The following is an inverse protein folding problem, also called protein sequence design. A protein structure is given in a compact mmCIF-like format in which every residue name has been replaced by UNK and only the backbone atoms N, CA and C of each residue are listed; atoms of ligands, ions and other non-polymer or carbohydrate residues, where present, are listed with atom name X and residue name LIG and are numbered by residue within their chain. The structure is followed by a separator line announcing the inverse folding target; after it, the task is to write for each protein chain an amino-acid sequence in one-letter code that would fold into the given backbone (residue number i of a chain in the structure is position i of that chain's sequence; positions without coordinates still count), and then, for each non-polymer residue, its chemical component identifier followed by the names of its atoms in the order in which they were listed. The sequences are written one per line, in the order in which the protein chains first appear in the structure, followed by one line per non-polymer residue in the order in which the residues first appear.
data_IF_470464067228
#
_entry.id   IF_470464067228
#
_cell.length_a   1.000
_cell.length_b   1.000
_cell.length_c   1.000
_cell.angle_alpha   90.00
_cell.angle_beta   90.00
_cell.angle_gamma   90.00
#
_symmetry.space_group_name_H-M   'P 1'
#
loop_
_entity.id
_entity.type
_entity.pdbx_description
1 polymer ?
#
# COMPACT_ATOMS: atom_id res chain seq x y z
N UNK A 1 21.06 6.56 -3.31
CA UNK A 1 19.44 5.82 -3.57
C UNK A 1 19.30 4.87 -4.34
N UNK A 2 20.10 4.38 -4.65
CA UNK A 2 20.18 2.72 -5.50
C UNK A 2 19.55 1.78 -4.64
N UNK A 3 20.58 1.74 -3.60
CA UNK A 3 20.67 0.96 -2.73
C UNK A 3 18.82 0.79 -1.92
N UNK A 4 18.71 2.09 -1.91
CA UNK A 4 17.21 2.70 -0.74
C UNK A 4 15.95 2.25 -1.55
N UNK A 5 16.33 2.64 -2.70
CA UNK A 5 15.28 1.52 -3.84
C UNK A 5 15.10 0.28 -4.16
N UNK A 6 16.28 -0.39 -3.84
CA UNK A 6 16.39 -1.57 -4.03
C UNK A 6 15.92 -2.02 -2.84
N UNK A 7 15.87 -2.07 -1.84
CA UNK A 7 15.20 -1.97 -0.85
C UNK A 7 13.85 -1.85 -0.06
N UNK A 8 13.58 -0.86 -0.79
CA UNK A 8 11.68 -0.66 -1.19
C UNK A 8 11.23 -1.73 -1.94
N UNK A 9 11.63 -2.46 -2.79
CA UNK A 9 11.48 -3.30 -4.09
C UNK A 9 11.06 -4.59 -2.92
N UNK A 10 12.38 -4.69 -2.63
CA UNK A 10 12.69 -6.01 -1.82
C UNK A 10 11.09 -5.90 -0.62
N UNK A 11 11.32 -4.79 0.24
CA UNK A 11 10.21 -5.26 1.22
C UNK A 11 8.56 -4.84 0.64
N UNK A 12 8.95 -4.50 -0.64
CA UNK A 12 7.59 -4.30 -1.53
C UNK A 12 6.63 -5.78 -1.30
N UNK A 13 7.60 -6.41 -2.06
CA UNK A 13 7.80 -7.81 -2.55
C UNK A 13 7.49 -8.91 -1.69
N UNK A 14 8.24 -8.84 -0.13
CA UNK A 14 7.41 -9.57 0.92
C UNK A 14 6.38 -8.64 1.32
N UNK A 15 5.77 -7.47 1.28
CA UNK A 15 4.64 -7.17 1.76
C UNK A 15 3.75 -7.91 1.51
N UNK A 16 3.67 -7.77 -0.21
CA UNK A 16 2.77 -8.42 -1.60
C UNK A 16 2.20 -9.85 -0.75
N UNK A 17 3.70 -10.49 -0.52
CA UNK A 17 3.97 -11.74 -0.64
C UNK A 17 3.05 -12.34 0.61
N UNK A 18 3.48 -11.70 1.61
CA UNK A 18 2.98 -11.95 2.97
C UNK A 18 1.58 -11.48 3.36
N UNK A 19 1.09 -10.63 2.46
CA UNK A 19 -0.45 -9.91 2.30
C UNK A 19 -1.42 -11.33 1.48
N UNK A 20 -1.00 -11.75 0.68
CA UNK A 20 -1.71 -12.63 -0.48
C UNK A 20 -1.52 -13.75 0.14
N UNK A 21 -0.89 -14.37 1.29
CA UNK A 21 -0.88 -15.56 1.76
C UNK A 21 -1.67 -15.50 3.17
N UNK A 22 -1.75 -14.05 3.97
CA UNK A 22 -2.58 -13.22 4.87
C UNK A 22 -3.76 -13.41 4.93
N UNK A 23 -3.98 -13.15 3.40
CA UNK A 23 -5.89 -13.02 2.81
C UNK A 23 -6.11 -14.54 2.85
N UNK A 24 -5.80 -15.73 2.43
CA UNK A 24 -6.54 -16.57 2.63
C UNK A 24 -7.12 -17.02 4.17
N UNK A 25 -6.35 -16.48 5.12
CA UNK A 25 -6.75 -16.82 6.75
C UNK A 25 -7.85 -15.33 7.10
N UNK A 26 -8.88 -15.66 7.02
CA UNK A 26 -9.74 -15.21 8.10
C UNK A 26 -9.96 -15.45 9.22
N UNK A 27 -10.41 -14.30 9.74
CA UNK A 27 -9.98 -14.03 11.61
C UNK A 27 -11.43 -14.27 11.78
N UNK A 28 -12.80 -14.01 11.47
CA UNK A 28 -13.71 -13.86 11.69
C UNK A 28 -14.51 -13.32 9.92
N UNK A 29 -16.32 -13.77 9.77
CA UNK A 29 -16.76 -13.13 8.51
C UNK A 29 -16.72 -11.55 8.24
N UNK A 30 -15.89 -10.72 8.61
CA UNK A 30 -15.42 -9.54 8.45
C UNK A 30 -13.92 -9.16 8.05
N UNK A 31 -13.23 -10.03 8.59
CA UNK A 31 -11.91 -10.06 8.50
C UNK A 31 -10.94 -10.68 8.26
N UNK A 32 -9.99 -10.71 7.34
CA UNK A 32 -8.89 -11.38 6.98
C UNK A 32 -7.18 -10.67 7.67
N UNK A 33 -6.41 -11.61 7.97
CA UNK A 33 -4.88 -11.05 8.39
C UNK A 33 -4.41 -9.93 7.20
N UNK A 34 -4.68 -10.76 6.26
CA UNK A 34 -4.79 -9.86 5.03
C UNK A 34 -4.58 -8.25 5.15
N UNK A 35 -6.14 -7.67 6.00
CA UNK A 35 -6.75 -6.60 6.18
C UNK A 35 -5.61 -5.64 7.25
N UNK A 36 -4.54 -6.45 8.10
CA UNK A 36 -3.63 -5.87 8.59
C UNK A 36 -2.28 -5.95 8.05
N UNK A 37 -1.81 -6.77 6.61
CA UNK A 37 -0.58 -7.00 6.35
C UNK A 37 -0.49 -5.88 5.39
N UNK A 38 -2.05 -5.78 4.53
CA UNK A 38 -1.45 -5.24 3.23
C UNK A 38 -1.52 -3.83 3.17
N UNK A 39 -1.69 -2.74 4.31
CA UNK A 39 -1.08 -1.71 4.58
C UNK A 39 0.34 -1.59 4.73
N UNK A 40 0.71 -2.12 5.32
CA UNK A 40 2.15 -2.40 5.03
C UNK A 40 2.74 -1.56 3.65
N UNK A 41 2.19 -2.09 2.95
CA UNK A 41 2.48 -1.56 1.03
C UNK A 41 2.86 -0.17 1.41
N UNK A 42 1.34 0.71 1.62
CA UNK A 42 1.15 1.71 1.82
C UNK A 42 2.28 2.82 2.44
N UNK A 43 2.81 1.98 3.58
CA UNK A 43 3.63 2.63 4.85
C UNK A 43 5.22 2.45 3.51
N UNK A 44 5.81 1.40 3.00
CA UNK A 44 6.61 1.45 2.19
C UNK A 44 6.83 2.31 1.02
N UNK A 45 5.71 2.61 -0.17
CA UNK A 45 5.81 3.41 -1.03
C UNK A 45 5.74 4.94 -0.34
N UNK A 46 5.04 4.72 0.64
CA UNK A 46 5.13 6.65 0.88
C UNK A 46 6.63 7.15 1.92
N UNK A 47 7.44 6.01 2.43
CA UNK A 47 8.88 5.90 3.07
C UNK A 47 9.72 6.31 1.59
N UNK A 48 9.52 5.70 0.88
CA UNK A 48 10.34 5.78 -0.30
C UNK A 48 9.93 7.20 -1.24
N UNK A 49 8.38 7.82 -1.65
CA UNK A 49 8.11 8.98 -1.71
C UNK A 49 8.45 9.98 -0.87
N UNK A 50 8.64 9.88 0.11
CA UNK A 50 9.30 11.00 1.18
C UNK A 50 11.23 11.45 0.91
N UNK A 51 11.36 10.33 0.95
CA UNK A 51 13.11 10.22 0.87
C UNK A 51 13.52 10.40 -0.82
N UNK A 52 13.04 9.44 -1.51
CA UNK A 52 13.14 9.66 -2.80
C UNK A 52 12.26 10.26 -4.34
N UNK A 53 11.23 10.51 -3.52
CA UNK A 53 10.01 11.15 -4.33
C UNK A 53 9.90 10.17 -5.69
N UNK A 54 8.44 10.85 -5.95
CA UNK A 54 6.98 10.11 -6.63
C UNK A 54 7.52 9.36 -7.90
N UNK A 55 8.76 10.07 -8.70
CA UNK A 55 9.42 8.87 -9.64
C UNK A 55 10.12 7.42 -8.76
N UNK A 56 10.75 7.44 -8.07
CA UNK A 56 11.09 6.31 -7.52
C UNK A 56 10.05 5.71 -6.58
N UNK A 57 9.14 6.41 -5.66
CA UNK A 57 7.94 5.62 -5.35
C UNK A 57 7.15 4.36 -6.15
N UNK A 58 7.20 4.88 -7.80
CA UNK A 58 6.15 4.59 -8.76
C UNK A 58 6.56 3.03 -9.16
N UNK A 59 8.59 3.66 -9.41
CA UNK A 59 9.08 2.11 -9.75
C UNK A 59 9.05 0.76 -8.85
N UNK A 60 8.73 0.97 -7.21
CA UNK A 60 8.68 0.59 -6.15
C UNK A 60 7.44 -0.45 -6.36
N UNK A 61 6.11 0.59 -6.61
CA UNK A 61 4.56 -0.18 -6.91
C UNK A 61 4.69 -0.86 -8.56
N UNK A 62 5.50 -0.36 -9.22
CA UNK A 62 5.41 -1.73 -10.03
C UNK A 62 5.95 -2.18 -9.86
N UNK A 63 7.50 -2.52 -9.30
CA UNK A 63 7.86 -4.08 -9.29
C UNK A 63 6.97 -4.62 -8.31
N UNK A 64 6.45 -4.19 -7.06
CA UNK A 64 5.74 -5.09 -6.05
C UNK A 64 4.18 -5.35 -7.27
N UNK A 65 4.04 -4.80 -8.20
CA UNK A 65 2.73 -4.85 -9.12
C UNK A 65 3.08 -6.58 -9.81
N UNK A 66 4.33 -6.52 -9.84
CA UNK A 66 5.00 -7.67 -10.90
C UNK A 66 5.02 -8.96 -10.20
N UNK A 67 5.58 -8.90 -9.15
CA UNK A 67 5.55 -10.01 -7.91
C UNK A 67 4.71 -10.54 -7.74
N UNK A 68 3.52 -9.35 -7.16
CA UNK A 68 1.84 -9.74 -7.08
C UNK A 68 1.22 -10.71 -8.25
N UNK A 69 1.28 -9.99 -9.40
CA UNK A 69 0.99 -10.96 -10.54
C UNK A 69 1.51 -12.32 -10.67
N UNK A 70 3.26 -12.57 -10.15
CA UNK A 70 3.32 -13.92 -10.48
C UNK A 70 3.19 -14.26 -9.22
N UNK A 71 3.40 -14.04 -8.39
CA UNK A 71 2.28 -15.08 -7.37
C UNK A 71 0.99 -15.51 -6.84
N UNK A 72 0.09 -14.78 -7.75
CA UNK A 72 -1.00 -14.87 -7.94
C UNK A 72 -1.56 -15.90 -8.82
N UNK A 73 -0.79 -16.20 -9.92
CA UNK A 73 -0.37 -17.35 -11.30
C UNK A 73 -0.18 -18.31 -9.99
N UNK A 74 0.89 -18.45 -9.49
CA UNK A 74 0.78 -19.76 -9.01
C UNK A 74 0.12 -19.92 -7.71
N UNK A 75 -0.58 -18.95 -6.96
CA UNK A 75 -1.40 -19.72 -5.13
C UNK A 75 -2.50 -18.82 -5.32
N UNK A 76 -3.19 -18.30 -6.18
CA UNK A 76 -4.72 -17.42 -6.32
C UNK A 76 -5.53 -17.88 -7.60
N UNK A 77 -7.03 -18.02 -7.40
CA UNK A 77 -7.91 -18.05 -8.41
C UNK A 77 -7.55 -16.93 -9.21
N UNK A 78 -7.61 -17.06 -10.56
CA UNK A 78 -7.22 -16.12 -11.40
C UNK A 78 -8.50 -14.85 -11.30
N UNK A 79 -8.94 -15.34 -11.37
CA UNK A 79 -10.19 -14.04 -11.00
C UNK A 79 -9.57 -13.52 -9.59
N UNK A 80 -9.54 -13.60 -8.70
CA UNK A 80 -9.13 -13.15 -7.47
C UNK A 80 -7.48 -12.42 -7.55
N UNK A 81 -6.90 -13.06 -8.32
CA UNK A 81 -5.50 -12.15 -8.57
C UNK A 81 -5.31 -11.46 -9.68
N UNK A 82 -6.24 -11.13 -10.59
CA UNK A 82 -6.61 -10.22 -11.89
C UNK A 82 -7.36 -8.82 -10.32
N UNK A 83 -7.71 -9.38 -10.09
CA UNK A 83 -8.72 -8.30 -8.47
C UNK A 83 -8.00 -7.62 -7.76
N UNK A 84 -6.95 -8.45 -7.32
CA UNK A 84 -5.69 -8.00 -6.60
C UNK A 84 -4.87 -6.97 -7.65
N UNK A 85 -4.46 -7.55 -8.16
CA UNK A 85 -3.37 -7.00 -9.11
C UNK A 85 -3.92 -5.76 -9.08
N UNK A 86 -5.26 -5.37 -9.70
CA UNK A 86 -5.47 -4.32 -10.40
C UNK A 86 -6.10 -3.08 -9.29
N UNK A 87 -6.62 -3.89 -8.55
CA UNK A 87 -7.15 -2.51 -7.18
C UNK A 87 -5.66 -2.07 -6.35
N UNK A 88 -4.66 -3.11 -6.22
CA UNK A 88 -3.25 -2.97 -6.03
C UNK A 88 -2.52 -1.90 -6.84
N UNK A 89 -2.37 -1.94 -8.09
CA UNK A 89 -1.97 -0.89 -8.71
C UNK A 89 -2.52 0.77 -8.99
N UNK A 90 -3.48 0.22 -8.96
CA UNK A 90 -4.71 1.84 -8.79
C UNK A 90 -4.55 2.50 -7.45
N UNK A 91 -4.47 1.87 -6.55
CA UNK A 91 -5.00 2.20 -4.97
C UNK A 91 -3.26 2.81 -4.83
N UNK A 92 -2.19 2.27 -5.22
CA UNK A 92 -1.14 2.65 -5.00
C UNK A 92 -0.32 3.68 -5.68
N UNK A 93 -0.90 3.81 -6.60
CA UNK A 93 -0.68 5.09 -8.05
C UNK A 93 -1.22 5.96 -7.61
N UNK A 94 -2.64 6.28 -6.99
CA UNK A 94 -3.07 6.77 -6.08
C UNK A 94 -2.90 7.65 -4.99
N UNK A 95 -2.37 6.79 -4.35
CA UNK A 95 -1.45 7.17 -3.00
C UNK A 95 -0.82 7.58 -3.15
N UNK A 96 0.26 7.58 -4.17
CA UNK A 96 2.19 7.76 -4.37
C UNK A 96 1.28 9.08 -5.45
N UNK A 97 0.69 9.94 -5.36
CA UNK A 97 -0.11 10.86 -6.18
C UNK A 97 -0.22 11.58 -5.47
N UNK A 98 -1.03 11.32 -4.45
CA UNK A 98 -1.84 12.06 -3.81
C UNK A 98 -0.75 12.73 -2.44
N UNK A 99 0.08 11.93 -1.86
CA UNK A 99 0.97 11.73 -1.60
C UNK A 99 1.98 12.78 -1.52
N UNK A 100 2.17 12.97 -2.64
CA UNK A 100 3.66 13.73 -3.19
C UNK A 100 2.47 15.37 -3.74
N UNK A 101 1.20 15.37 -3.76
CA UNK A 101 0.82 16.80 -3.69
C UNK A 101 1.12 17.34 -2.27
N UNK A 102 0.48 16.50 -1.27
CA UNK A 102 0.69 16.95 -0.13
C UNK A 102 2.22 16.30 0.66
N UNK A 103 2.53 16.34 0.34
CA UNK A 103 4.11 16.17 1.13
C UNK A 103 4.96 17.30 1.87
N UNK A 104 4.74 18.23 1.67
CA UNK A 104 5.04 19.62 1.65
C UNK A 104 4.67 20.10 2.89
N UNK A 105 3.35 19.68 3.04
CA UNK A 105 2.38 19.93 4.04
C UNK A 105 2.70 19.43 5.41
N UNK A 106 2.16 19.11 6.53
CA UNK A 106 2.18 18.75 7.84
C UNK A 106 2.83 17.09 7.85
N UNK A 107 3.25 16.65 8.38
CA UNK A 107 4.04 15.58 8.61
C UNK A 107 3.01 14.33 8.00
N UNK A 108 1.95 14.43 8.97
CA UNK A 108 1.11 13.42 9.04
C UNK A 108 0.31 13.42 7.84
N UNK A 109 -0.36 14.52 7.52
CA UNK A 109 -1.45 14.84 6.39
C UNK A 109 -1.06 13.86 5.22
N UNK A 110 0.70 14.05 4.47
CA UNK A 110 0.77 12.77 3.38
C UNK A 110 0.15 11.67 3.81
N UNK A 111 0.89 11.34 4.29
CA UNK A 111 0.42 9.50 4.56
C UNK A 111 -0.79 9.43 5.33
N UNK A 112 -1.10 10.01 6.00
CA UNK A 112 -2.62 9.87 6.51
C UNK A 112 -4.13 9.76 5.11
N UNK A 113 -4.02 11.03 4.53
CA UNK A 113 -4.67 11.16 4.00
C UNK A 113 -4.46 10.36 2.68
N UNK A 114 -3.28 10.13 1.94
CA UNK A 114 -3.07 9.27 0.91
C UNK A 114 -3.19 7.73 0.97
N UNK A 115 -2.93 7.05 1.93
CA UNK A 115 -3.43 5.85 2.61
C UNK A 115 -4.86 5.72 2.98
N UNK A 116 -5.79 6.98 3.04
CA UNK A 116 -7.28 6.65 3.29
C UNK A 116 -7.97 6.53 2.06
N UNK A 117 -7.56 7.60 0.87
CA UNK A 117 -7.92 7.44 -0.26
C UNK A 117 -7.48 6.18 -1.05
N UNK A 118 -6.25 5.47 -0.95
CA UNK A 118 -6.02 4.40 -1.60
C UNK A 118 -6.44 3.31 -1.07
N UNK A 119 -6.90 3.10 0.35
CA UNK A 119 -7.28 2.10 0.70
C UNK A 119 -8.62 1.66 0.55
N UNK A 120 -9.62 2.68 0.42
CA UNK A 120 -10.94 3.24 0.02
C UNK A 120 -10.91 2.35 -1.23
N UNK A 121 -10.26 2.82 -2.53
CA UNK A 121 -10.33 2.71 -3.43
C UNK A 121 -9.42 1.07 -3.69
N UNK A 122 -8.88 0.83 -3.45
CA UNK A 122 -8.09 -1.05 -3.07
C UNK A 122 -9.40 -1.85 -2.36
N UNK A 123 -9.93 -1.26 -0.90
CA UNK A 123 -11.07 -2.25 -0.99
C UNK A 123 -12.21 -1.90 -1.73
N UNK A 124 -12.72 -0.73 -2.38
CA UNK A 124 -13.90 -1.31 -3.34
C UNK A 124 -13.67 -1.88 -4.93
N UNK A 125 -12.12 -1.35 -5.06
CA UNK A 125 -11.99 -2.64 -6.53
C UNK A 125 -11.59 -3.81 -6.23
N UNK A 126 -10.81 -4.33 -5.30
CA UNK A 126 -10.97 -5.70 -4.91
C UNK A 126 -12.08 -6.33 -4.89
N UNK A 127 -12.82 -6.12 -3.90
CA UNK A 127 -13.92 -6.84 -3.12
C UNK A 127 -14.72 -7.22 -4.49
N UNK A 128 -15.34 -5.85 -5.16
CA UNK A 128 -15.97 -6.07 -6.50
C UNK A 128 -15.75 -6.97 -7.35
N UNK A 129 -14.65 -6.54 -7.88
CA UNK A 129 -13.95 -7.25 -8.90
C UNK A 129 -13.65 -9.03 -8.37
N UNK A 130 -13.37 -8.87 -7.94
CA UNK A 130 -13.30 -10.65 -6.87
C UNK A 130 -14.62 -11.09 -6.17
N UNK A 131 -15.62 -10.94 -6.38
CA UNK A 131 -17.05 -11.07 -5.49
C UNK A 131 -17.98 -11.02 -5.54
N UNK A 132 -18.50 -9.78 -6.90
CA UNK A 132 -19.53 -9.30 -7.24
C UNK A 132 -19.90 -10.67 -8.08
N UNK A 133 -21.37 -10.89 -7.69
CA UNK A 133 -22.08 -11.88 -8.56
C UNK A 133 -21.82 -13.15 -7.88
N UNK A 134 -21.08 -13.60 -6.56
CA UNK A 134 -20.63 -14.84 -6.28
C UNK A 134 -21.35 -14.38 -4.35
N UNK A 135 -21.47 -16.10 -4.31
CA UNK A 135 -22.42 -16.56 -2.80
C UNK A 135 -21.57 -15.65 -1.61
N UNK A 136 -20.63 -14.66 -1.31
CA UNK A 136 -19.39 -14.47 -0.72
C UNK A 136 -20.43 -13.16 -0.12
N UNK A 137 -20.57 -12.41 1.30
CA UNK A 137 -20.86 -11.83 1.83
C UNK A 137 -19.57 -10.06 1.46
N UNK A 138 -19.49 -10.03 0.42
CA UNK A 138 -18.09 -9.51 0.02
C UNK A 138 -17.94 -7.79 0.50
N UNK A 139 -19.61 -7.01 0.37
CA UNK A 139 -19.96 -6.05 1.10
C UNK A 139 -19.59 -5.49 2.63
N UNK A 140 -19.41 -6.92 3.56
CA UNK A 140 -19.54 -6.99 4.55
C UNK A 140 -18.31 -6.98 4.90
N UNK A 141 -17.24 -8.38 4.18
CA UNK A 141 -15.74 -8.05 4.13
C UNK A 141 -15.51 -6.92 3.83
N UNK A 142 -15.85 -6.01 2.88
CA UNK A 142 -15.30 -5.21 2.55
C UNK A 142 -15.29 -3.54 3.28
N UNK A 143 -16.14 -3.84 4.04
CA UNK A 143 -16.76 -2.92 5.08
C UNK A 143 -15.80 -2.86 6.55
N UNK A 144 -15.64 -4.06 6.82
CA UNK A 144 -14.44 -4.60 7.62
C UNK A 144 -12.71 -4.57 7.30
N UNK A 145 -12.57 -4.82 6.70
CA UNK A 145 -11.49 -4.57 5.69
C UNK A 145 -11.02 -3.44 5.63
N UNK A 146 -11.86 -1.75 5.19
CA UNK A 146 -11.65 -0.98 5.09
C UNK A 146 -11.48 -0.31 6.21
N UNK A 147 -12.26 -0.63 7.12
CA UNK A 147 -12.27 -0.41 8.83
C UNK A 147 -10.82 -0.79 9.83
N UNK A 148 -10.31 -1.83 9.26
CA UNK A 148 -9.02 -2.52 9.94
C UNK A 148 -7.87 -1.33 9.07
N UNK A 149 -7.90 -1.14 8.09
CA UNK A 149 -7.10 0.07 6.87
C UNK A 149 -6.89 1.08 7.47
N UNK A 150 -8.13 1.95 7.91
CA UNK A 150 -8.36 3.09 8.41
C UNK A 150 -7.37 2.87 9.84
N UNK A 151 -8.00 2.18 10.79
CA UNK A 151 -7.22 1.73 12.10
C UNK A 151 -5.61 1.51 11.56
N UNK A 152 -5.18 0.88 10.49
CA UNK A 152 -3.71 0.50 10.43
C UNK A 152 -2.92 1.97 9.82
N UNK A 153 -4.02 2.63 8.98
CA UNK A 153 -3.16 4.00 8.19
C UNK A 153 -2.69 5.10 9.75
N UNK A 154 -3.87 5.10 10.73
CA UNK A 154 -3.76 6.19 11.41
C UNK A 154 -2.27 5.19 12.84
N UNK A 155 -2.52 3.87 13.13
CA UNK A 155 -1.17 3.35 13.73
C UNK A 155 -0.05 3.18 13.08
N UNK A 156 0.32 3.49 12.14
CA UNK A 156 1.57 3.04 11.20
C UNK A 156 2.25 5.00 10.39
N UNK A 157 0.99 5.68 11.29
CA UNK A 157 2.09 7.04 11.62
C UNK A 157 3.32 6.63 12.29
N UNK A 158 3.14 6.30 13.11
CA UNK A 158 3.74 6.21 14.21
C UNK A 158 5.33 5.55 13.48
N UNK A 159 5.62 4.67 13.28
CA UNK A 159 6.80 3.83 12.53
C UNK A 159 7.70 5.02 11.78
N UNK A 160 6.06 5.45 10.17
CA UNK A 160 6.42 6.29 9.30
C UNK A 160 7.34 8.06 10.46
N UNK A 161 6.88 8.18 11.25
CA UNK A 161 7.46 9.39 12.09
C UNK A 161 8.55 9.09 12.52
N UNK A 162 8.75 7.65 13.44
CA UNK A 162 10.37 7.39 13.99
C UNK A 162 11.39 7.48 12.50
N UNK A 163 10.49 6.94 11.95
CA UNK A 163 11.46 6.50 10.55
C UNK A 163 12.24 7.72 9.90
N UNK A 164 11.11 9.20 9.85
CA UNK A 164 11.41 10.30 9.30
C UNK A 164 12.59 10.82 10.18
N UNK A 165 12.32 11.18 11.30
CA UNK A 165 13.18 11.47 12.45
C UNK A 165 14.74 11.38 12.66
N UNK A 166 14.69 9.73 12.05
CA UNK A 166 16.03 9.24 12.25
C UNK A 166 16.93 9.25 10.74
N UNK A 167 16.41 10.15 9.99
CA UNK A 167 17.15 10.14 8.25
C UNK A 167 18.00 11.55 8.56
N UNK A 168 19.30 10.97 8.24
CA UNK A 168 20.31 12.29 8.26
C UNK A 168 19.75 13.28 7.67
N UNK A 169 19.77 14.55 8.33
CA UNK A 169 19.43 15.76 7.61
C UNK A 169 19.73 16.67 6.37
N UNK A 170 20.66 15.70 5.70
CA UNK A 170 21.39 16.15 4.20
C UNK A 170 20.19 15.21 3.28
N UNK A 171 19.86 14.30 3.75
CA UNK A 171 18.39 13.88 2.74
C UNK A 171 17.14 14.13 3.19
N UNK A 172 16.78 14.64 4.10
CA UNK A 172 15.77 15.70 4.38
C UNK A 172 16.01 16.70 3.62
N UNK A 173 16.74 17.57 2.85
CA UNK A 173 16.92 18.80 2.35
C UNK A 173 17.10 18.43 0.72
N UNK A 174 17.35 17.13 0.23
CA UNK A 174 17.35 16.99 -0.96
C UNK A 174 16.02 16.18 -1.55
N UNK A 175 14.84 15.90 -0.75
CA UNK A 175 13.43 16.09 -0.95
C UNK A 175 13.08 17.63 -1.19
N UNK A 176 13.43 18.51 -1.14
CA UNK A 176 12.94 19.84 -1.04
C UNK A 176 13.87 20.28 -2.25
N UNK A 177 15.01 20.37 -2.98
CA UNK A 177 15.51 20.39 -4.40
C UNK A 177 15.31 19.78 -5.46
N UNK A 178 14.81 18.20 -5.24
CA UNK A 178 14.52 17.71 -6.35
C UNK A 178 12.90 18.22 -7.39
N UNK A 179 12.42 18.93 -6.96
CA UNK A 179 11.12 19.10 -7.55
C UNK A 179 10.89 20.60 -7.91
N UNK A 180 11.97 21.22 -7.79
CA UNK A 180 12.11 22.74 -8.54
C UNK A 180 12.43 22.75 -10.46
#
# INVERSE_FOLDING_TARGET
VRNGVALGVILMGLVVLVSNIAVGYPINDWLTWGAFTYPLAFLVTDLINRVFGVRHARRVVYAGFVVGVVLSVFYADVRIGLASGSAFLVAQLLDVTIFDRLRRQSWWKAPLISSLLGSAVDTALFFSLAFAGTQVPWVTLGIGDYGAKLFMAAALLVPFRVFIAMLPTHLAQTSETSSA
#
